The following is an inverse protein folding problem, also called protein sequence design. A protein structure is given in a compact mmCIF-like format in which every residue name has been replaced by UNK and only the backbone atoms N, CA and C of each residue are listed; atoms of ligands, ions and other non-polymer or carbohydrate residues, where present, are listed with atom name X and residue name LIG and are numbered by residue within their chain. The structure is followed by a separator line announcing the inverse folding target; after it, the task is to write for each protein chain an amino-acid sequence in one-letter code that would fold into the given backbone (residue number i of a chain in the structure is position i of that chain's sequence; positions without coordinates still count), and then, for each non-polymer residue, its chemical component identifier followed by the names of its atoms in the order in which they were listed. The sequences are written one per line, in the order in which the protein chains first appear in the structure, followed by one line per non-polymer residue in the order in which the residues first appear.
data_IF_479470921724
#
_entry.id   IF_479470921724
#
_cell.length_a   1.000
_cell.length_b   1.000
_cell.length_c   1.000
_cell.angle_alpha   90.00
_cell.angle_beta   90.00
_cell.angle_gamma   90.00
#
_symmetry.space_group_name_H-M   'P 1'
#
loop_
_entity.id
_entity.type
_entity.pdbx_description
1 polymer ?
#
# COMPACT_ATOMS: atom_id res chain seq x y z
N UNK A 1 -12.68 -13.08 12.80
CA UNK A 1 -11.17 -13.46 12.28
C UNK A 1 -11.50 -12.39 10.39
N UNK A 2 -10.91 -11.61 10.34
CA UNK A 2 -10.63 -10.80 9.16
C UNK A 2 -10.04 -11.52 8.31
N UNK A 3 -10.11 -12.10 7.05
CA UNK A 3 -9.25 -12.91 6.31
C UNK A 3 -7.78 -12.09 6.09
N UNK A 4 -6.89 -12.81 6.12
CA UNK A 4 -5.69 -12.01 5.40
C UNK A 4 -6.16 -11.81 3.71
N UNK A 5 -7.03 -12.10 3.09
CA UNK A 5 -6.94 -11.35 1.48
C UNK A 5 -7.66 -10.12 1.76
N UNK A 6 -8.76 -10.16 2.52
CA UNK A 6 -9.57 -8.40 2.78
C UNK A 6 -8.28 -7.28 3.26
N UNK A 7 -7.24 -7.96 4.04
CA UNK A 7 -5.91 -6.82 4.13
C UNK A 7 -5.10 -6.53 2.81
N UNK A 8 -5.30 -7.47 2.02
CA UNK A 8 -4.29 -7.28 1.24
C UNK A 8 -4.87 -6.78 -0.11
N UNK A 9 -6.02 -6.39 -0.19
CA UNK A 9 -7.55 -5.47 -0.63
C UNK A 9 -7.29 -4.28 -0.25
N UNK A 10 -6.91 -3.79 0.86
CA UNK A 10 -6.54 -2.72 1.78
C UNK A 10 -5.35 -2.56 1.19
N UNK A 11 -4.29 -3.04 0.96
CA UNK A 11 -2.88 -2.31 0.03
C UNK A 11 -2.68 -1.99 -1.20
N UNK A 12 -4.20 -2.43 -1.86
CA UNK A 12 -4.48 -1.86 -3.24
C UNK A 12 -3.00 -2.47 -4.10
N UNK A 13 -2.91 -3.56 -4.15
CA UNK A 13 -1.84 -4.55 -4.98
C UNK A 13 -1.28 -3.45 -6.23
N UNK A 14 -2.26 -3.14 -7.24
CA UNK A 14 -1.55 -2.22 -8.52
C UNK A 14 -1.01 -1.02 -8.24
N UNK A 15 -1.44 0.07 -6.96
CA UNK A 15 -0.41 0.98 -6.75
C UNK A 15 0.91 0.58 -6.14
N UNK A 16 0.65 -0.35 -5.36
CA UNK A 16 2.05 -0.74 -4.87
C UNK A 16 3.04 -1.14 -5.20
N UNK A 17 3.10 -1.88 -6.66
CA UNK A 17 3.97 -2.05 -7.82
C UNK A 17 3.98 -0.80 -8.59
N UNK A 18 3.80 0.38 -8.37
CA UNK A 18 4.05 1.79 -8.79
C UNK A 18 5.49 1.71 -8.18
N UNK A 19 4.87 2.44 -6.74
CA UNK A 19 5.80 2.79 -5.70
C UNK A 19 7.37 1.80 -5.59
N UNK A 20 7.01 0.18 -5.80
CA UNK A 20 8.38 -0.42 -5.85
C UNK A 20 9.19 0.06 -6.82
N UNK A 21 8.49 0.50 -7.93
CA UNK A 21 9.16 0.53 -9.33
C UNK A 21 10.00 2.28 -9.31
N UNK A 22 9.13 3.11 -7.93
CA UNK A 22 9.87 4.48 -8.10
C UNK A 22 11.04 4.63 -7.04
N UNK A 23 10.99 3.18 -5.85
CA UNK A 23 12.14 3.24 -5.44
C UNK A 23 13.01 2.78 -6.21
N UNK A 24 12.98 1.61 -6.94
CA UNK A 24 14.13 1.19 -7.61
C UNK A 24 14.78 2.35 -8.43
N UNK A 25 13.89 3.76 -9.35
CA UNK A 25 14.40 4.56 -9.78
C UNK A 25 15.08 5.47 -9.14
N UNK A 26 14.39 5.95 -7.97
CA UNK A 26 15.10 6.43 -6.72
C UNK A 26 16.89 6.19 -6.61
N UNK A 27 17.12 4.36 -6.19
CA UNK A 27 17.98 4.42 -6.24
C UNK A 27 19.11 4.14 -7.09
N UNK A 28 18.39 4.00 -8.50
CA UNK A 28 19.50 4.49 -9.58
C UNK A 28 20.00 5.62 -10.11
N UNK A 29 19.25 6.80 -9.71
CA UNK A 29 19.26 7.95 -9.85
C UNK A 29 20.15 8.77 -8.36
N UNK A 30 20.17 8.15 -7.53
CA UNK A 30 20.87 8.63 -6.60
C UNK A 30 22.22 7.80 -6.62
N UNK A 31 22.53 6.83 -6.93
CA UNK A 31 23.74 6.31 -7.35
C UNK A 31 24.23 6.11 -8.54
N UNK A 32 23.58 6.88 -9.17
CA UNK A 32 24.16 6.92 -10.94
C UNK A 32 24.39 5.72 -11.65
N UNK A 33 23.79 4.54 -11.13
CA UNK A 33 24.15 3.01 -11.24
C UNK A 33 23.00 2.21 -11.92
N UNK A 34 22.91 1.41 -12.87
CA UNK A 34 21.70 0.57 -12.85
C UNK A 34 21.48 -0.40 -12.06
N UNK A 35 22.67 -1.01 -11.44
CA UNK A 35 23.38 -1.81 -10.24
C UNK A 35 22.93 -0.86 -9.31
N UNK A 36 21.62 -1.76 -8.32
CA UNK A 36 21.33 -1.44 -7.18
C UNK A 36 21.58 -2.18 -5.96
N UNK A 37 22.33 -2.17 -5.57
CA UNK A 37 22.72 -3.01 -4.06
C UNK A 37 21.56 -3.35 -3.59
N UNK A 38 21.39 -5.25 -3.39
CA UNK A 38 20.43 -6.08 -3.27
C UNK A 38 19.55 -6.06 -2.22
N UNK A 39 20.63 -5.79 -0.83
CA UNK A 39 20.53 -6.10 0.71
C UNK A 39 19.11 -4.84 0.93
N UNK A 40 19.94 -3.47 0.56
CA UNK A 40 18.94 -1.99 0.49
C UNK A 40 17.58 -2.17 -0.41
N UNK A 41 17.94 -2.64 -1.18
CA UNK A 41 17.01 -2.61 -2.52
C UNK A 41 15.87 -3.43 -1.12
N UNK A 42 16.05 -4.69 -0.92
CA UNK A 42 15.02 -5.21 -0.39
C UNK A 42 14.67 -4.80 0.80
N UNK A 43 15.63 -4.44 1.51
CA UNK A 43 14.78 -3.21 3.14
C UNK A 43 14.04 -1.83 2.73
N UNK A 44 14.36 -1.25 1.54
CA UNK A 44 13.52 -0.42 0.66
C UNK A 44 11.95 -0.91 0.14
N UNK A 45 12.16 -1.64 -0.29
CA UNK A 45 10.98 -2.59 -0.63
C UNK A 45 9.92 -2.39 0.67
N UNK A 46 10.44 -3.48 1.24
CA UNK A 46 9.97 -3.97 2.53
C UNK A 46 9.28 -2.54 3.57
N UNK A 47 9.99 -1.66 3.72
CA UNK A 47 9.52 -0.37 4.36
C UNK A 47 8.42 0.14 3.44
N UNK A 48 8.65 0.42 1.90
CA UNK A 48 8.00 0.93 1.32
C UNK A 48 6.62 0.65 0.83
N UNK A 49 6.62 -0.95 1.12
CA UNK A 49 5.17 -1.63 0.94
C UNK A 49 4.38 -1.41 2.43
N UNK A 50 5.36 -1.34 3.55
CA UNK A 50 4.51 -0.59 4.57
C UNK A 50 4.17 0.19 5.01
N UNK A 51 4.50 1.67 4.36
CA UNK A 51 4.13 2.66 4.43
C UNK A 51 3.10 3.02 3.42
N UNK A 52 3.55 2.54 2.24
CA UNK A 52 2.37 2.65 1.19
C UNK A 52 0.81 2.04 1.23
N UNK A 53 0.96 0.34 2.11
CA UNK A 53 -0.07 -0.24 2.14
C UNK A 53 -0.79 0.69 4.10
N UNK A 54 -0.02 1.30 4.19
CA UNK A 54 -0.66 1.73 5.94
C UNK A 54 -1.14 3.34 5.01
N UNK A 55 -0.85 3.94 4.33
CA UNK A 55 -1.19 4.75 3.82
C UNK A 55 -2.57 4.64 3.17
N UNK A 56 -2.47 3.71 1.93
CA UNK A 56 -3.97 3.41 1.69
C UNK A 56 -4.84 2.90 2.46
N UNK A 57 -5.09 2.16 3.22
CA UNK A 57 -5.51 1.76 4.38
C UNK A 57 -6.43 2.93 5.30
N UNK A 58 -5.37 3.76 6.00
CA UNK A 58 -5.47 4.94 6.59
C UNK A 58 -6.45 6.16 5.64
N UNK A 59 -6.03 5.70 4.26
CA UNK A 59 -6.93 6.74 3.94
C UNK A 59 -8.53 6.28 3.25
N UNK A 60 -8.64 5.38 3.24
CA UNK A 60 -9.76 4.65 3.26
C UNK A 60 -10.85 4.73 4.58
N UNK A 61 -9.93 4.60 5.26
CA UNK A 61 -10.37 4.73 6.89
C UNK A 61 -11.17 6.08 6.89
N UNK A 62 -10.36 6.99 6.82
CA UNK A 62 -10.47 8.74 6.84
C UNK A 62 -11.98 8.85 5.75
N UNK A 63 -12.09 7.65 4.24
CA UNK A 63 -13.17 8.49 3.69
C UNK A 63 -14.06 7.60 3.60
N UNK A 64 -14.04 6.73 4.85
CA UNK A 64 -15.18 5.60 4.87
C UNK A 64 -16.66 5.79 4.53
N UNK A 65 -16.88 7.30 4.63
CA UNK A 65 -18.67 8.21 4.09
C UNK A 65 -18.19 8.32 2.70
N UNK A 66 -17.63 8.52 1.98
CA UNK A 66 -17.48 9.01 0.71
C UNK A 66 -17.05 7.69 -0.25
N UNK A 67 -16.59 6.38 0.30
CA UNK A 67 -16.25 5.39 -0.21
C UNK A 67 -17.31 4.44 -0.35
N UNK A 68 -18.16 4.68 0.83
CA UNK A 68 -19.63 3.79 0.68
C UNK A 68 -20.82 4.45 -0.41
N UNK A 69 -20.01 5.29 -1.22
CA UNK A 69 -21.07 6.39 -2.23
C UNK A 69 -20.23 5.82 -3.49
N UNK A 70 -18.92 6.05 -3.59
CA UNK A 70 -18.20 5.78 -4.39
C UNK A 70 -17.67 4.57 -5.27
N UNK A 71 -17.33 3.67 -3.97
CA UNK A 71 -16.76 2.47 -3.91
C UNK A 71 -17.53 1.66 -2.75
N UNK A 72 -18.65 1.17 -2.50
CA UNK A 72 -19.30 0.32 -1.97
C UNK A 72 -18.61 -1.00 -1.73
N UNK A 73 -18.05 -1.82 -2.30
CA UNK A 73 -16.80 -3.01 -2.93
C UNK A 73 -16.17 -2.71 -1.81
N UNK A 74 -15.10 -1.92 -1.49
CA UNK A 74 -14.15 -1.84 -0.54
C UNK A 74 -14.36 -2.51 1.02
N UNK A 75 -13.06 -2.73 1.38
CA UNK A 75 -13.41 -3.72 2.92
C UNK A 75 -13.76 -3.02 3.89
N UNK A 76 -13.79 -1.82 3.85
CA UNK A 76 -14.27 -1.08 4.90
C UNK A 76 -15.82 -0.25 4.80
N UNK A 77 -16.57 0.14 3.66
CA UNK A 77 -17.65 0.36 3.37
C UNK A 77 -18.56 -1.28 3.65
N UNK A 78 -18.19 -2.35 3.45
CA UNK A 78 -18.65 -3.72 3.61
C UNK A 78 -18.90 -4.35 5.03
N UNK A 79 -18.13 -3.30 6.32
CA UNK A 79 -17.44 -3.76 7.46
C UNK A 79 -17.03 -5.12 7.83
N UNK A 80 -16.14 -5.84 6.27
CA UNK A 80 -15.61 -6.58 6.63
C UNK A 80 -14.23 -6.70 7.59
N UNK A 81 -13.88 -5.10 7.59
CA UNK A 81 -12.60 -4.38 8.31
C UNK A 81 -13.37 -3.23 9.29
N UNK A 82 -12.75 -3.27 10.22
CA UNK A 82 -13.89 -2.48 11.47
C UNK A 82 -12.77 -2.14 11.80
N UNK A 83 -12.35 0.06 11.82
CA UNK A 83 -11.95 0.37 12.49
C UNK A 83 -12.62 0.38 13.84
N UNK A 84 -11.59 0.26 15.45
CA UNK A 84 -12.15 0.72 16.11
C UNK A 84 -12.12 2.36 16.46
N UNK A 85 -13.30 2.80 16.82
CA UNK A 85 -14.08 3.85 16.99
C UNK A 85 -13.39 4.93 18.24
#
# INVERSE_FOLDING_TARGET
MVPAGEYLKCLKPGSSLVVLGSLYLGMVLGGNSLAVPLPEFLLLCVVGMGVSGGAQALNMYCDLKLDRVSHPERPFPRGKVKGER
#
